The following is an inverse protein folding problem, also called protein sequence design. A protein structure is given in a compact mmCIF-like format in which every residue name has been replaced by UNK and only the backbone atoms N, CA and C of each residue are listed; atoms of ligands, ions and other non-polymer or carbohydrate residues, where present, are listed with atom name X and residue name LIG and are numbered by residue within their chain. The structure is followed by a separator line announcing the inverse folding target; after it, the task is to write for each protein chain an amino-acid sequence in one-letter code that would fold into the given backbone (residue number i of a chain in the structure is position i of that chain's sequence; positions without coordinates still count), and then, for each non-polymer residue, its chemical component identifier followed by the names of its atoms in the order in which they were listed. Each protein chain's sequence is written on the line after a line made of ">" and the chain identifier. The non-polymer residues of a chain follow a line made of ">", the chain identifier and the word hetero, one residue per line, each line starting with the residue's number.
data_IF_751802757643
#
_entry.id   IF_751802757643
#
_cell.length_a   1.000
_cell.length_b   1.000
_cell.length_c   1.000
_cell.angle_alpha   90.00
_cell.angle_beta   90.00
_cell.angle_gamma   90.00
#
_symmetry.space_group_name_H-M   'P 1'
#
loop_
_entity.id
_entity.type
_entity.pdbx_description
1 polymer ?
#
# COMPACT_ATOMS: atom_id res chain seq x y z
N UNK A 1 29.39 -20.53 -24.59
CA UNK A 1 30.47 -19.93 -25.22
C UNK A 1 29.94 -17.92 -25.19
N UNK A 2 28.72 -17.92 -25.28
CA UNK A 2 28.52 -16.19 -24.91
C UNK A 2 28.87 -15.68 -23.57
N UNK A 3 28.26 -17.12 -22.94
CA UNK A 3 28.33 -16.47 -21.04
C UNK A 3 29.56 -16.01 -20.43
N UNK A 4 30.58 -16.59 -21.18
CA UNK A 4 32.21 -16.42 -20.64
C UNK A 4 32.44 -15.19 -21.38
N UNK A 5 32.35 -14.82 -22.40
CA UNK A 5 32.78 -13.43 -23.44
C UNK A 5 31.95 -12.09 -22.49
N UNK A 6 31.32 -12.22 -21.67
CA UNK A 6 30.17 -11.18 -20.88
C UNK A 6 30.85 -11.14 -19.42
N UNK A 7 31.60 -12.38 -19.16
CA UNK A 7 32.27 -12.58 -17.46
C UNK A 7 33.70 -11.43 -17.88
N UNK A 8 34.14 -11.79 -18.82
CA UNK A 8 35.52 -11.38 -19.04
C UNK A 8 35.76 -9.99 -19.38
N UNK A 9 34.93 -9.26 -20.45
CA UNK A 9 34.93 -8.06 -20.76
C UNK A 9 34.25 -7.38 -19.28
N UNK A 10 32.98 -7.65 -18.12
CA UNK A 10 32.97 -7.52 -17.19
C UNK A 10 33.98 -7.41 -16.47
N UNK A 11 35.36 -7.98 -16.51
CA UNK A 11 35.92 -8.07 -15.14
C UNK A 11 37.05 -7.45 -15.93
N UNK A 12 37.37 -6.91 -17.30
CA UNK A 12 38.27 -6.14 -17.58
C UNK A 12 37.85 -4.45 -17.36
N UNK A 13 36.55 -4.50 -17.70
CA UNK A 13 36.07 -3.09 -17.39
C UNK A 13 36.01 -2.61 -15.81
N UNK A 14 35.75 -3.43 -14.91
CA UNK A 14 35.93 -3.13 -13.41
C UNK A 14 37.86 -2.86 -12.93
N UNK A 15 38.29 -3.76 -13.61
CA UNK A 15 39.65 -3.44 -13.78
C UNK A 15 40.46 -2.20 -14.17
N UNK A 16 39.64 -2.23 -14.89
CA UNK A 16 39.76 -0.27 -15.57
C UNK A 16 39.64 0.38 -14.88
N UNK A 17 38.30 0.52 -14.10
CA UNK A 17 37.76 1.76 -13.55
C UNK A 17 38.30 1.43 -12.15
N UNK A 18 38.72 0.56 -11.54
CA UNK A 18 39.27 0.50 -10.02
C UNK A 18 41.25 0.97 -10.46
N UNK A 19 41.43 0.98 -11.93
CA UNK A 19 42.98 1.06 -11.82
C UNK A 19 43.18 2.91 -12.14
N UNK A 20 41.77 3.23 -13.10
CA UNK A 20 41.52 4.71 -13.03
C UNK A 20 41.04 5.72 -11.89
N UNK A 21 40.60 4.72 -10.65
CA UNK A 21 40.05 5.21 -9.87
C UNK A 21 41.20 5.37 -8.33
N UNK A 22 42.46 4.21 -8.60
CA UNK A 22 43.60 4.29 -8.27
C UNK A 22 44.63 5.67 -9.01
N UNK A 23 44.66 6.11 -9.43
CA UNK A 23 45.30 6.94 -10.73
C UNK A 23 45.35 8.53 -10.30
N UNK A 24 43.58 8.42 -10.10
CA UNK A 24 42.92 9.99 -10.49
C UNK A 24 43.85 10.69 -9.46
N UNK A 25 44.27 11.09 -8.19
CA UNK A 25 45.17 11.73 -7.74
C UNK A 25 46.20 12.65 -8.45
N UNK A 26 46.89 11.82 -8.97
CA UNK A 26 47.73 11.89 -9.78
C UNK A 26 47.94 12.41 -11.88
N UNK A 27 46.70 11.96 -12.21
CA UNK A 27 46.09 11.71 -13.28
C UNK A 27 46.47 13.02 -13.96
N UNK A 28 45.97 13.34 -15.52
CA UNK A 28 46.43 14.59 -16.02
C UNK A 28 44.64 15.33 -16.17
N UNK A 29 44.91 16.38 -16.14
CA UNK A 29 43.51 16.79 -15.68
C UNK A 29 42.51 16.91 -16.99
N UNK A 30 42.92 16.87 -18.26
CA UNK A 30 42.04 16.05 -19.31
C UNK A 30 41.58 15.02 -19.09
N UNK A 31 42.30 14.22 -19.07
CA UNK A 31 42.38 12.25 -19.08
C UNK A 31 41.18 12.39 -17.72
N UNK A 32 41.36 12.91 -16.46
CA UNK A 32 39.69 13.06 -15.09
C UNK A 32 38.84 13.90 -16.12
N UNK A 33 38.70 14.81 -16.43
CA UNK A 33 37.51 15.40 -17.16
C UNK A 33 36.56 14.22 -18.03
N UNK A 34 37.47 13.54 -19.14
CA UNK A 34 37.00 12.38 -20.03
C UNK A 34 36.54 11.28 -18.85
N UNK A 35 37.35 10.70 -18.05
CA UNK A 35 37.04 9.78 -17.36
C UNK A 35 36.12 10.04 -16.01
N UNK A 36 35.82 10.87 -15.97
CA UNK A 36 34.51 11.60 -14.53
C UNK A 36 33.30 11.42 -15.38
N UNK A 37 33.17 12.03 -16.98
CA UNK A 37 32.39 12.15 -17.64
C UNK A 37 31.76 10.81 -18.21
N UNK A 38 32.49 9.82 -18.56
CA UNK A 38 32.50 8.23 -19.21
C UNK A 38 31.72 7.92 -17.16
N UNK A 39 32.38 7.96 -16.12
CA UNK A 39 32.17 7.22 -14.80
C UNK A 39 30.28 7.70 -14.23
N UNK A 40 29.86 9.19 -14.71
CA UNK A 40 29.11 10.02 -14.22
C UNK A 40 27.88 8.89 -14.95
N UNK A 41 27.92 8.61 -16.95
CA UNK A 41 26.89 7.58 -17.38
C UNK A 41 27.08 6.44 -16.69
N UNK A 42 28.22 5.66 -16.20
CA UNK A 42 27.45 4.64 -15.97
C UNK A 42 27.22 4.41 -14.44
N UNK A 43 27.65 5.09 -13.86
CA UNK A 43 27.01 5.39 -12.38
C UNK A 43 25.22 5.69 -12.93
N UNK A 44 25.11 6.39 -13.43
CA UNK A 44 22.89 6.58 -13.72
C UNK A 44 22.61 5.25 -14.27
N UNK A 45 23.50 4.55 -15.20
CA UNK A 45 22.44 3.55 -15.93
C UNK A 45 22.55 2.14 -14.56
N UNK A 46 23.95 1.96 -13.98
CA UNK A 46 23.61 1.34 -12.93
C UNK A 46 22.87 1.56 -11.58
N UNK A 47 22.52 2.56 -11.31
CA UNK A 47 21.74 3.28 -10.60
C UNK A 47 20.27 3.02 -10.53
N UNK A 48 20.05 3.16 -12.37
CA UNK A 48 19.20 2.80 -12.63
C UNK A 48 18.35 1.27 -12.87
N UNK A 49 19.46 0.41 -12.98
CA UNK A 49 19.36 -1.45 -12.95
C UNK A 49 19.03 -1.48 -11.50
N UNK A 50 19.95 -0.93 -10.72
CA UNK A 50 19.84 -1.27 -8.91
C UNK A 50 18.32 -0.84 -8.28
N UNK A 51 18.01 0.53 -8.72
CA UNK A 51 16.46 0.86 -8.71
C UNK A 51 15.88 -0.31 -9.32
N UNK A 52 15.60 -0.71 -10.20
CA UNK A 52 14.56 -1.93 -10.97
C UNK A 52 14.56 -3.08 -10.33
N UNK A 53 15.94 -3.63 -10.21
CA UNK A 53 16.43 -4.78 -9.32
C UNK A 53 16.00 -4.93 -7.46
N UNK A 54 16.27 -3.68 -6.85
CA UNK A 54 15.59 -3.80 -5.75
C UNK A 54 14.31 -3.75 -5.46
N UNK A 55 13.66 -3.08 -6.22
CA UNK A 55 12.08 -2.67 -6.30
C UNK A 55 11.33 -4.56 -6.70
N UNK A 56 12.23 -5.20 -7.62
CA UNK A 56 12.34 -6.70 -7.91
C UNK A 56 12.33 -7.90 -6.99
N UNK A 57 13.18 -7.59 -6.48
CA UNK A 57 14.26 -8.52 -5.44
C UNK A 57 13.77 -8.24 -4.43
N UNK A 58 13.11 -7.06 -3.89
CA UNK A 58 12.52 -6.61 -2.60
C UNK A 58 11.70 -7.53 -2.28
N UNK A 59 11.66 -8.31 -0.79
CA UNK A 59 10.45 -9.08 -0.39
C UNK A 59 9.57 -8.07 0.30
N UNK A 60 8.22 -8.01 0.40
CA UNK A 60 7.63 -9.80 -0.78
C UNK A 60 7.72 -8.96 -1.98
N UNK A 61 7.54 -10.38 -2.78
CA UNK A 61 7.49 -10.65 -4.48
C UNK A 61 5.97 -9.27 -4.74
N UNK A 62 6.02 -8.34 -5.57
CA UNK A 62 5.40 -8.02 -6.55
C UNK A 62 4.49 -8.93 -6.91
N UNK A 63 3.17 -9.12 -6.27
CA UNK A 63 1.84 -9.95 -7.55
C UNK A 63 1.89 -11.38 -6.11
N UNK A 64 2.49 -11.25 -4.87
CA UNK A 64 2.35 -12.41 -4.07
C UNK A 64 1.14 -11.69 -3.62
N UNK A 65 -0.60 -13.11 -3.38
CA UNK A 65 -1.48 -12.07 -3.33
C UNK A 65 -1.90 -13.43 -1.90
N UNK A 66 -1.02 -13.92 -1.53
CA UNK A 66 -0.63 -15.12 -0.53
C UNK A 66 -0.77 -14.15 0.95
N UNK A 67 -1.75 -14.56 1.47
CA UNK A 67 -1.56 -13.44 3.53
C UNK A 67 -2.43 -15.17 4.06
N UNK A 68 -2.08 -15.14 5.42
CA UNK A 68 -2.79 -16.11 6.31
C UNK A 68 -4.19 -15.97 5.96
N UNK A 69 -5.25 -17.08 5.83
CA UNK A 69 -6.81 -16.70 5.47
C UNK A 69 -6.99 -17.08 6.98
N UNK A 70 -8.11 -17.31 7.69
CA UNK A 70 -8.56 -18.04 8.41
C UNK A 70 -9.44 -19.48 7.52
N UNK A 71 -9.40 -20.56 8.33
CA UNK A 71 -9.64 -22.02 7.77
C UNK A 71 -10.72 -22.32 6.91
N UNK A 72 -11.65 -21.29 7.84
CA UNK A 72 -13.33 -21.34 7.34
C UNK A 72 -13.48 -20.30 6.42
N UNK A 73 -13.01 -19.66 6.19
CA UNK A 73 -12.61 -18.66 5.58
C UNK A 73 -13.04 -18.74 3.87
N UNK A 74 -14.61 -18.36 3.35
CA UNK A 74 -15.08 -19.32 2.17
C UNK A 74 -15.28 -17.92 0.78
N UNK A 75 -14.44 -16.66 1.60
CA UNK A 75 -13.60 -15.63 0.77
C UNK A 75 -12.52 -14.56 0.93
N UNK A 76 -11.54 -14.51 0.70
CA UNK A 76 -10.43 -13.10 0.77
C UNK A 76 -10.10 -12.52 -0.09
N UNK A 77 -9.65 -11.62 0.18
CA UNK A 77 -8.83 -10.12 -0.69
C UNK A 77 -8.02 -9.27 -0.37
N UNK A 78 -7.21 -8.99 -1.04
CA UNK A 78 -6.20 -7.90 -0.68
C UNK A 78 -6.59 -6.73 -1.75
N UNK A 79 -6.67 -5.54 -1.71
CA UNK A 79 -6.87 -4.23 -2.46
C UNK A 79 -5.70 -4.11 -4.00
N UNK A 80 -6.07 -4.04 -4.81
CA UNK A 80 -4.86 -3.45 -5.64
C UNK A 80 -3.76 -3.29 -5.30
N UNK A 81 -4.20 -1.40 -4.04
CA UNK A 81 -3.04 -0.46 -3.98
C UNK A 81 -1.76 -1.46 -3.18
N UNK A 82 -2.18 -2.39 -2.58
CA UNK A 82 -1.33 -3.00 -2.04
C UNK A 82 -0.79 -4.40 -2.65
N UNK A 83 -0.69 -4.63 -3.71
CA UNK A 83 -0.43 -5.63 -4.33
C UNK A 83 0.60 -5.48 -5.48
N UNK A 84 0.29 -4.48 -6.03
CA UNK A 84 1.35 -3.88 -7.25
C UNK A 84 1.34 -2.60 -7.39
N UNK A 85 2.33 -1.85 -8.27
CA UNK A 85 2.59 -0.56 -8.69
C UNK A 85 1.47 0.11 -9.37
N UNK A 86 1.07 1.09 -8.89
CA UNK A 86 -0.23 1.74 -9.11
C UNK A 86 0.55 2.72 -10.63
N UNK A 87 -0.27 3.50 -11.49
CA UNK A 87 0.17 3.94 -12.56
C UNK A 87 0.76 5.61 -12.16
N UNK A 88 -0.39 5.96 -11.16
CA UNK A 88 -0.19 6.88 -10.12
C UNK A 88 -0.03 6.45 -8.67
N UNK A 89 1.33 6.76 -8.18
CA UNK A 89 2.07 6.66 -7.27
C UNK A 89 1.35 7.26 -6.08
N UNK A 90 1.13 8.52 -6.61
CA UNK A 90 0.47 9.49 -5.66
C UNK A 90 0.24 10.87 -5.85
N UNK A 91 -0.64 11.55 -4.91
CA UNK A 91 -1.16 13.03 -5.20
C UNK A 91 -0.59 13.78 -4.13
N UNK A 92 -0.28 15.06 -4.48
CA UNK A 92 -0.01 16.04 -3.74
C UNK A 92 -1.23 17.20 -3.58
N UNK A 93 -1.66 17.61 -2.59
CA UNK A 93 -2.41 18.31 -2.47
C UNK A 93 -3.64 18.34 -2.87
N UNK A 94 -4.06 16.88 -2.17
CA UNK A 94 -5.14 16.17 -2.33
C UNK A 94 -6.52 16.86 -2.29
N UNK A 95 -7.10 16.66 -2.72
CA UNK A 95 -8.77 17.32 -2.91
C UNK A 95 -9.46 16.08 -2.63
N UNK A 96 -10.75 16.72 -2.05
CA UNK A 96 -11.58 15.66 -1.51
C UNK A 96 -12.37 15.03 -2.95
N UNK A 97 -12.84 13.43 -2.60
CA UNK A 97 -12.90 12.46 -3.56
C UNK A 97 -11.68 12.21 -4.69
N UNK A 98 -10.76 12.81 -4.33
CA UNK A 98 -9.78 12.14 -5.31
C UNK A 98 -8.71 10.08 -4.93
N UNK A 99 -9.18 9.83 -6.18
CA UNK A 99 -9.55 8.57 -6.48
C UNK A 99 -7.44 7.83 -6.20
N UNK A 100 -7.38 7.02 -5.87
CA UNK A 100 -5.63 6.77 -5.71
C UNK A 100 -5.58 5.19 -6.30
N UNK A 101 -5.92 4.90 -7.88
CA UNK A 101 -5.99 3.25 -8.59
C UNK A 101 -7.45 3.54 -8.69
N UNK A 102 -7.86 2.66 -8.80
CA UNK A 102 -9.55 1.96 -9.00
C UNK A 102 -10.17 1.58 -7.85
N UNK A 103 -9.52 1.53 -7.26
CA UNK A 103 -10.59 0.93 -5.24
C UNK A 103 -10.21 1.85 -4.20
N UNK A 104 -9.82 2.85 -4.69
CA UNK A 104 -9.21 3.55 -3.26
C UNK A 104 -9.50 5.07 -3.34
N UNK A 105 -10.53 6.13 -2.72
CA UNK A 105 -10.81 7.30 -2.72
C UNK A 105 -10.75 7.98 -1.90
N UNK A 106 -10.04 9.24 -1.63
CA UNK A 106 -9.95 9.96 -0.05
C UNK A 106 -11.03 10.96 -0.08
N UNK A 107 -11.72 11.12 1.39
CA UNK A 107 -12.91 12.09 1.31
C UNK A 107 -12.05 12.96 2.30
N UNK A 108 -12.35 14.01 2.17
CA UNK A 108 -12.10 15.08 3.24
C UNK A 108 -13.01 16.51 3.29
N UNK A 109 -13.33 17.31 3.75
CA UNK A 109 -13.71 18.31 4.02
C UNK A 109 -12.67 19.77 4.56
N UNK A 110 -11.44 19.15 4.48
CA UNK A 110 -10.26 20.40 5.00
C UNK A 110 -10.27 21.52 3.80
N UNK A 111 -10.19 22.58 4.16
CA UNK A 111 -10.21 23.74 2.96
C UNK A 111 -8.86 23.85 2.57
N UNK A 112 -7.62 23.81 3.17
CA UNK A 112 -6.61 23.42 2.84
C UNK A 112 -5.92 22.37 2.08
N UNK A 113 -5.94 22.24 1.25
CA UNK A 113 -5.33 21.01 0.54
C UNK A 113 -3.66 20.76 1.48
N UNK A 114 -3.86 20.79 2.11
CA UNK A 114 -2.36 20.00 2.54
C UNK A 114 -2.06 18.32 2.74
N UNK A 115 -2.24 18.00 2.51
CA UNK A 115 -2.38 16.60 2.42
C UNK A 115 -1.49 16.27 0.78
N UNK A 116 -0.94 14.69 1.61
CA UNK A 116 -0.84 14.17 0.23
C UNK A 116 -1.16 12.47 0.38
N UNK A 117 -1.04 11.63 -0.14
CA UNK A 117 -1.22 10.10 -0.65
C UNK A 117 -0.41 9.94 -1.47
N UNK A 118 0.16 8.81 -1.00
CA UNK A 118 1.28 8.20 -2.07
C UNK A 118 0.91 6.40 -1.50
N UNK A 119 1.04 5.94 -2.63
CA UNK A 119 2.11 4.23 -2.56
C UNK A 119 3.11 4.29 -2.55
N UNK A 120 3.66 3.48 -1.47
CA UNK A 120 5.34 3.00 -1.05
C UNK A 120 5.45 1.95 -0.72
N UNK A 121 6.48 1.56 -1.19
CA UNK A 121 6.87 0.31 -1.06
C UNK A 121 7.58 0.03 -0.17
N UNK A 122 7.05 -1.49 0.82
CA UNK A 122 7.18 -1.91 1.61
C UNK A 122 8.81 -2.77 1.52
N UNK A 123 9.61 -3.02 2.59
CA UNK A 123 10.82 -3.08 2.65
C UNK A 123 11.49 -3.59 3.80
N UNK A 124 10.09 -4.36 4.62
CA UNK A 124 10.42 -5.06 5.80
C UNK A 124 10.07 -6.58 5.21
N UNK A 125 11.08 -7.48 5.98
CA UNK A 125 11.00 -8.92 5.67
C UNK A 125 9.84 -9.37 6.24
N UNK A 126 8.53 -8.85 7.44
CA UNK A 126 7.75 -8.97 7.86
C UNK A 126 6.60 -8.76 6.78
N UNK A 127 6.74 -7.84 6.20
CA UNK A 127 5.54 -7.31 5.27
C UNK A 127 5.17 -8.20 4.27
N UNK A 128 4.05 -8.81 4.60
CA UNK A 128 3.64 -9.40 3.47
C UNK A 128 3.07 -8.74 2.34
N UNK A 129 2.63 -7.84 2.19
CA UNK A 129 2.12 -6.77 1.15
C UNK A 129 3.20 -6.36 0.44
N UNK A 130 3.49 -6.10 -0.90
CA UNK A 130 4.20 -5.50 -1.89
C UNK A 130 4.36 -4.02 -1.70
N UNK A 131 3.02 -3.59 -1.11
CA UNK A 131 3.04 -2.29 -1.57
C UNK A 131 2.35 -1.75 -0.02
N UNK A 132 2.50 -0.48 0.65
CA UNK A 132 1.78 0.02 1.47
C UNK A 132 1.18 1.80 0.92
N UNK A 133 -0.24 2.32 1.64
CA UNK A 133 -0.38 3.79 1.48
C UNK A 133 0.31 4.70 2.79
N UNK A 134 0.94 5.73 1.96
CA UNK A 134 1.52 6.66 2.65
C UNK A 134 0.44 8.05 2.93
N UNK A 135 0.06 8.86 4.26
CA UNK A 135 -0.95 9.36 4.07
C UNK A 135 -0.41 10.42 5.14
N UNK A 136 0.43 11.93 4.06
CA UNK A 136 0.58 12.73 4.92
C UNK A 136 0.08 13.52 5.23
N UNK A 137 -0.62 14.15 6.65
CA UNK A 137 -1.41 15.55 6.80
C UNK A 137 -0.35 16.59 7.39
N UNK A 138 -0.53 17.69 6.96
CA UNK A 138 -0.06 18.53 7.75
C UNK A 138 -1.23 19.44 8.52
N UNK A 139 -1.46 20.99 7.89
CA UNK A 139 -2.16 21.49 8.90
C UNK A 139 -3.89 20.71 8.15
N UNK A 140 -4.30 20.39 9.40
CA UNK A 140 -5.72 19.99 9.16
C UNK A 140 -6.79 20.79 9.32
N UNK A 141 -7.73 21.71 8.93
CA UNK A 141 -8.80 22.52 9.57
C UNK A 141 -10.23 21.96 9.40
N UNK A 142 -10.00 20.81 8.86
CA UNK A 142 -12.01 19.64 8.62
C UNK A 142 -11.76 18.89 10.03
N UNK A 143 -12.76 18.26 9.58
CA UNK A 143 -13.73 17.66 10.63
C UNK A 143 -13.65 16.16 10.24
N UNK A 144 -13.55 16.04 9.15
CA UNK A 144 -13.68 14.36 8.34
C UNK A 144 -12.25 14.08 7.42
N UNK A 145 -11.71 13.13 7.98
CA UNK A 145 -10.96 12.34 6.83
C UNK A 145 -11.16 10.95 6.90
N UNK A 146 -11.19 10.27 5.48
CA UNK A 146 -11.44 8.71 5.52
C UNK A 146 -11.12 8.92 3.99
N UNK A 147 -10.57 7.58 3.83
CA UNK A 147 -9.98 6.55 2.97
C UNK A 147 -10.95 5.63 2.67
N UNK A 148 -11.99 5.51 1.64
CA UNK A 148 -12.32 4.78 1.35
C UNK A 148 -12.10 4.06 0.40
N UNK A 149 -12.16 2.35 0.90
CA UNK A 149 -11.74 0.79 -0.03
C UNK A 149 -13.04 0.56 -0.40
N UNK A 150 -13.71 0.56 -2.14
CA UNK A 150 -14.42 -0.40 -2.58
C UNK A 150 -14.15 -1.94 -2.66
N UNK A 151 -14.94 -2.93 -2.07
CA UNK A 151 -14.64 -4.15 -2.17
C UNK A 151 -15.44 -4.68 -3.47
N UNK A 152 -14.70 -6.00 -4.23
CA UNK A 152 -15.01 -6.47 -5.37
C UNK A 152 -16.49 -6.97 -5.44
N UNK A 153 -17.15 -7.22 -6.69
CA UNK A 153 -18.47 -7.96 -6.88
C UNK A 153 -18.74 -8.91 -6.11
N UNK A 154 -17.41 -10.11 -5.99
CA UNK A 154 -17.16 -11.39 -5.55
C UNK A 154 -17.59 -11.07 -3.92
N UNK A 155 -16.97 -10.28 -2.97
CA UNK A 155 -17.27 -9.81 -1.75
C UNK A 155 -19.18 -10.26 -1.30
N UNK A 156 -19.46 -9.37 -2.29
CA UNK A 156 -21.03 -9.24 -1.87
C UNK A 156 -21.89 -10.83 -2.56
N UNK A 157 -21.14 -11.30 -3.43
CA UNK A 157 -21.74 -12.33 -4.04
C UNK A 157 -21.95 -13.48 -2.62
N UNK A 158 -23.44 -13.81 -2.31
CA UNK A 158 -23.79 -14.63 -1.70
C UNK A 158 -23.80 -14.08 -0.34
N UNK A 159 -23.92 -13.02 0.03
CA UNK A 159 -23.88 -12.41 1.62
C UNK A 159 -24.79 -12.44 1.83
N UNK A 160 -24.75 -12.73 3.34
CA UNK A 160 -25.96 -13.31 4.26
C UNK A 160 -25.76 -12.75 6.07
N UNK A 161 -26.30 -12.36 6.81
CA UNK A 161 -26.75 -11.89 8.02
C UNK A 161 -25.46 -13.18 8.70
N UNK A 162 -25.46 -14.10 8.39
CA UNK A 162 -24.98 -15.49 9.40
C UNK A 162 -23.13 -14.78 8.65
N UNK A 163 -23.09 -13.74 7.78
CA UNK A 163 -21.31 -13.60 7.44
C UNK A 163 -20.61 -12.82 8.75
N UNK A 164 -19.38 -13.08 8.78
CA UNK A 164 -18.61 -12.33 9.47
C UNK A 164 -17.84 -11.44 8.31
N UNK A 165 -17.79 -10.67 8.62
CA UNK A 165 -16.38 -10.09 7.46
C UNK A 165 -15.03 -9.14 8.28
N UNK A 166 -13.91 -10.25 8.43
CA UNK A 166 -12.55 -9.37 9.14
C UNK A 166 -12.36 -8.74 8.02
N UNK A 167 -11.55 -7.56 8.65
CA UNK A 167 -10.08 -6.48 8.48
C UNK A 167 -9.03 -6.64 9.03
N UNK A 168 -8.09 -7.08 8.65
CA UNK A 168 -6.50 -7.30 9.27
C UNK A 168 -5.85 -6.41 8.61
N UNK A 169 -5.03 -5.28 8.93
CA UNK A 169 -4.39 -4.43 8.31
C UNK A 169 -2.65 -4.20 9.70
N UNK A 170 -2.10 -3.22 9.01
CA UNK A 170 -0.87 -3.31 9.36
C UNK A 170 -0.35 -1.74 9.51
N UNK A 171 -0.93 -0.75 10.11
CA UNK A 171 -0.72 0.64 10.66
C UNK A 171 0.61 1.13 11.28
N UNK A 172 1.13 2.48 11.16
CA UNK A 172 1.94 3.23 12.16
C UNK A 172 1.62 4.73 11.65
N UNK A 173 1.67 5.40 12.88
CA UNK A 173 1.53 6.65 12.88
C UNK A 173 2.34 6.88 13.33
N UNK A 174 2.83 8.69 13.13
CA UNK A 174 4.33 9.24 13.81
C UNK A 174 3.87 9.39 15.50
N UNK A 175 2.00 10.26 15.10
CA UNK A 175 1.44 10.45 16.62
C UNK A 175 0.18 9.43 16.46
N UNK A 176 -0.15 8.90 18.21
CA UNK A 176 -0.82 8.15 18.14
C UNK A 176 -2.01 8.98 17.63
N UNK A 177 -3.15 7.95 17.03
CA UNK A 177 -4.34 8.84 16.70
C UNK A 177 -5.33 7.95 16.42
N UNK A 178 -6.56 8.16 16.44
CA UNK A 178 -7.68 6.86 16.58
C UNK A 178 -8.15 6.82 15.39
N UNK A 179 -8.64 5.20 15.22
CA UNK A 179 -8.66 4.88 13.50
C UNK A 179 -10.31 4.18 13.75
N UNK A 180 -11.34 4.72 13.00
CA UNK A 180 -12.48 3.74 12.92
C UNK A 180 -12.69 3.14 11.21
N UNK A 181 -12.64 1.94 11.79
CA UNK A 181 -13.13 1.02 10.18
C UNK A 181 -14.52 1.22 10.56
N UNK A 182 -15.47 1.98 9.48
CA UNK A 182 -17.07 1.72 8.84
C UNK A 182 -17.14 0.89 7.91
N UNK A 183 -17.40 -0.57 8.18
CA UNK A 183 -18.28 -1.39 6.80
C UNK A 183 -19.80 -1.12 6.00
N UNK A 184 -19.60 -0.26 5.00
CA UNK A 184 -20.82 0.23 4.40
C UNK A 184 -21.25 -0.93 3.78
N UNK A 185 -22.16 -1.58 3.74
CA UNK A 185 -23.25 -2.85 2.81
C UNK A 185 -24.46 -1.99 2.24
N UNK A 186 -24.56 -1.32 1.06
CA UNK A 186 -25.86 -1.26 0.11
C UNK A 186 -26.42 -2.29 -0.16
N UNK A 187 -27.80 -1.97 -0.09
CA UNK A 187 -28.74 -3.11 -0.12
C UNK A 187 -30.40 -2.46 -0.62
N UNK A 188 -30.67 -2.46 -2.09
CA UNK A 188 -31.54 -1.65 -2.58
C UNK A 188 -31.36 -0.17 -2.85
N UNK A 189 -32.18 0.65 -2.03
CA UNK A 189 -32.39 1.66 -1.20
C UNK A 189 -31.49 2.17 -0.14
N UNK A 190 -31.39 1.05 0.49
CA UNK A 190 -30.85 1.32 2.38
C UNK A 190 -29.25 1.23 1.87
N UNK A 191 -28.50 1.16 3.43
CA UNK A 191 -27.05 1.30 3.51
C UNK A 191 -27.22 0.72 5.10
N UNK A 192 -26.76 -0.58 5.06
CA UNK A 192 -26.44 -0.68 6.36
C UNK A 192 -24.95 -0.31 6.82
N UNK A 193 -24.61 -0.02 7.97
CA UNK A 193 -23.39 0.86 8.40
C UNK A 193 -22.96 0.12 9.79
N UNK A 194 -21.74 -0.95 10.02
CA UNK A 194 -20.93 -1.35 11.16
C UNK A 194 -19.73 -0.82 11.20
N UNK A 195 -19.77 -0.35 12.01
CA UNK A 195 -18.37 0.26 13.28
C UNK A 195 -17.43 -0.37 14.18
N UNK A 196 -16.19 -0.20 13.84
CA UNK A 196 -15.30 -0.75 15.02
C UNK A 196 -13.88 -0.06 14.54
N UNK A 197 -13.72 0.38 16.02
CA UNK A 197 -12.14 1.17 16.16
C UNK A 197 -11.26 0.06 16.09
N UNK A 198 -10.10 0.85 15.35
CA UNK A 198 -9.49 -0.27 15.34
C UNK A 198 -8.17 -0.40 16.56
N UNK A 199 -8.19 -1.64 17.10
CA UNK A 199 -7.08 -1.75 17.73
C UNK A 199 -5.44 -1.04 18.05
N UNK A 200 -5.05 -0.29 17.87
CA UNK A 200 -3.68 0.21 17.51
C UNK A 200 -2.23 -0.30 18.22
N UNK A 201 -2.84 -0.64 19.47
CA UNK A 201 -2.28 -1.04 20.88
C UNK A 201 -1.95 -2.44 20.63
N UNK A 202 -2.47 -3.37 19.73
CA UNK A 202 -2.33 -4.63 20.32
C UNK A 202 -1.27 -4.88 18.35
N UNK A 203 -0.54 -6.45 18.67
CA UNK A 203 0.21 -6.73 17.84
C UNK A 203 -0.11 -7.21 16.47
N UNK A 204 -1.58 -7.37 16.46
CA UNK A 204 -2.53 -8.14 15.50
C UNK A 204 -3.23 -6.46 15.30
N UNK A 205 -3.42 -5.72 14.16
CA UNK A 205 -4.82 -5.18 14.42
C UNK A 205 -5.54 -5.47 13.03
N UNK A 206 -6.63 -6.31 14.08
CA UNK A 206 -7.75 -6.83 13.29
C UNK A 206 -9.25 -6.83 13.81
N UNK A 207 -10.04 -6.42 13.00
CA UNK A 207 -11.80 -6.02 13.72
C UNK A 207 -12.58 -7.15 12.57
N UNK A 208 -13.57 -8.07 13.17
CA UNK A 208 -14.54 -8.21 12.82
C UNK A 208 -16.01 -7.33 12.91
N UNK A 209 -16.91 -7.48 11.84
CA UNK A 209 -17.89 -7.24 11.52
C UNK A 209 -19.22 -8.18 11.13
N UNK A 210 -19.51 -7.95 12.40
CA UNK A 210 -20.61 -9.22 12.45
C UNK A 210 -21.99 -8.78 11.71
N UNK A 211 -22.33 -9.48 10.52
CA UNK A 211 -23.88 -8.70 9.89
C UNK A 211 -25.11 -9.28 10.47
N UNK A 212 -25.13 -10.06 11.59
CA UNK A 212 -26.24 -10.68 11.90
C UNK A 212 -27.20 -9.76 12.44
N UNK A 213 -26.83 -8.41 13.26
CA UNK A 213 -27.57 -7.53 13.83
C UNK A 213 -28.36 -6.61 12.73
N UNK A 214 -27.47 -6.42 11.54
CA UNK A 214 -27.70 -5.60 10.76
C UNK A 214 -29.57 -5.87 9.68
N UNK A 215 -30.07 -4.81 9.91
CA UNK A 215 -31.28 -4.64 8.78
C UNK A 215 -31.04 -5.14 7.43
N UNK A 216 -29.78 -5.43 7.22
CA UNK A 216 -29.67 -6.39 5.70
C UNK A 216 -30.94 -7.39 4.75
N UNK A 217 -31.13 -6.50 3.57
CA UNK A 217 -31.61 -7.38 2.83
C UNK A 217 -30.81 -8.27 1.80
N UNK A 218 -30.71 -9.68 2.21
CA UNK A 218 -30.04 -10.50 1.61
C UNK A 218 -29.92 -10.49 0.06
N UNK A 219 -31.35 -10.43 -0.37
CA UNK A 219 -31.89 -10.74 -1.75
C UNK A 219 -31.14 -9.63 -2.54
N UNK A 220 -31.16 -8.26 -1.88
CA UNK A 220 -30.64 -7.18 -2.94
C UNK A 220 -29.39 -6.64 -2.41
N UNK A 221 -28.43 -7.36 -2.21
CA UNK A 221 -27.07 -6.93 -1.60
C UNK A 221 -26.31 -6.39 -3.14
N UNK A 222 -26.02 -4.78 -2.89
CA UNK A 222 -25.64 -4.32 -4.60
C UNK A 222 -23.87 -4.30 -4.55
N UNK A 223 -23.90 -3.74 -3.49
CA UNK A 223 -22.10 -3.11 -3.28
C UNK A 223 -21.53 -2.77 -1.80
N UNK A 224 -20.32 -3.23 -1.28
CA UNK A 224 -19.90 -3.42 0.26
C UNK A 224 -18.54 -2.13 -0.31
N UNK A 225 -18.29 -1.58 0.69
CA UNK A 225 -17.13 -0.56 0.96
C UNK A 225 -16.75 -0.45 2.68
N UNK A 226 -15.21 -0.19 2.39
CA UNK A 226 -14.88 -0.28 3.66
C UNK A 226 -14.65 1.89 3.66
N UNK A 227 -14.87 2.33 4.53
CA UNK A 227 -14.26 3.62 5.38
C UNK A 227 -13.31 3.65 6.38
N UNK A 228 -12.59 3.90 6.29
CA UNK A 228 -10.74 4.24 6.86
C UNK A 228 -11.17 5.55 7.53
N UNK A 229 -11.55 5.64 8.75
CA UNK A 229 -11.78 7.42 9.04
C UNK A 229 -10.89 7.86 10.29
N UNK A 230 -10.08 8.87 10.38
CA UNK A 230 -9.29 9.27 10.64
C UNK A 230 -9.29 10.58 11.33
N UNK A 231 -9.04 10.20 12.99
CA UNK A 231 -9.65 10.87 13.94
C UNK A 231 -8.78 12.17 14.47
N UNK A 232 -8.70 13.10 14.37
CA UNK A 232 -7.68 14.29 15.15
C UNK A 232 -6.49 14.43 13.87
N UNK A 233 -6.42 13.91 12.94
CA UNK A 233 -4.72 13.50 11.59
C UNK A 233 -3.83 14.95 11.63
N UNK A 234 -4.37 16.03 12.44
CA UNK A 234 -2.95 17.02 12.13
C UNK A 234 -2.07 17.05 12.40
N UNK A 235 -0.85 17.05 11.35
CA UNK A 235 0.93 16.99 11.78
C UNK A 235 0.81 15.80 12.10
N UNK A 236 0.46 14.83 11.14
CA UNK A 236 0.87 13.35 11.41
C UNK A 236 1.10 12.85 10.41
N UNK A 237 1.75 11.26 10.31
CA UNK A 237 1.97 10.70 8.73
C UNK A 237 1.76 9.40 9.65
N UNK A 238 0.69 8.33 8.79
CA UNK A 238 -0.31 7.30 8.84
C UNK A 238 0.01 6.62 7.50
N UNK A 239 0.91 4.85 7.75
CA UNK A 239 1.48 4.27 6.55
C UNK A 239 0.82 3.54 7.18
N UNK A 240 -0.67 3.14 6.39
CA UNK A 240 -1.11 1.61 6.19
C UNK A 240 -0.08 0.71 5.45
N UNK A 241 0.15 -0.44 5.82
CA UNK A 241 1.28 -0.95 5.50
C UNK A 241 0.42 -2.52 4.58
N UNK A 242 -0.38 -3.27 5.29
CA UNK A 242 -1.36 -4.13 4.61
C UNK A 242 -2.88 -3.38 4.81
N UNK A 243 -3.64 -4.08 3.99
CA UNK A 243 -4.89 -4.08 4.24
C UNK A 243 -5.74 -5.69 3.55
N UNK A 244 -6.15 -6.28 4.21
CA UNK A 244 -6.66 -7.79 4.00
C UNK A 244 -8.05 -7.80 4.38
N UNK A 245 -9.00 -8.22 3.72
CA UNK A 245 -10.50 -8.87 4.06
C UNK A 245 -10.56 -10.46 3.75
N UNK A 246 -11.24 -11.22 5.02
CA UNK A 246 -11.64 -11.91 4.83
C UNK A 246 -13.11 -12.14 5.01
N UNK A 247 -13.83 -13.21 4.57
CA UNK A 247 -15.17 -13.65 4.75
C UNK A 247 -15.38 -15.03 5.69
N UNK A 248 -16.42 -15.21 6.46
CA UNK A 248 -16.75 -16.51 6.74
C UNK A 248 -18.10 -16.50 7.45
N UNK A 249 -18.36 -17.45 7.40
CA UNK A 249 -19.54 -17.49 8.28
C UNK A 249 -19.29 -17.98 9.57
N UNK A 250 -20.70 -17.18 10.73
CA UNK A 250 -20.32 -17.52 11.82
C UNK A 250 -20.82 -19.05 12.27
N UNK A 251 -19.75 -19.56 13.37
CA UNK A 251 -20.12 -20.63 13.98
C UNK A 251 -21.63 -20.67 14.53
N UNK A 252 -22.04 -22.05 14.29
CA UNK A 252 -23.37 -22.38 14.78
C UNK A 252 -23.69 -22.20 16.18
N UNK A 253 -24.29 -21.51 16.92
CA UNK A 253 -24.26 -21.45 18.37
C UNK A 253 -24.98 -22.81 18.92
#
# INVERSE_FOLDING_TARGET
>A
MQDWLGKAAFVAGLRRWTRAAREAPTADLVELRQQRTHARRLKTRLDELIHHADARLALPMVGNQSFPRPEDSDWAWRPELWCGPLPVQGIVGVRSKAGLGHEATLYHDCQRTELTLRQIRNTRAADLAAYGLKLDVFGFTGSYLSLAVDLPKNAVAGLTRQHLIRLETIVESEEPLEIFARLNVKHGPNTEQVVRELPLHEETVQVEFDLAYTRLNEKRVEKMWLDLIFEGPRMNQVNLRDLTFSRRRRAAL
#
